data_IF_455320936381
#
_entry.id   IF_455320936381
#
_cell.length_a   1.000
_cell.length_b   1.000
_cell.length_c   1.000
_cell.angle_alpha   90.00
_cell.angle_beta   90.00
_cell.angle_gamma   90.00
#
_symmetry.space_group_name_H-M   'P 1'
#
loop_
_entity.id
_entity.type
_entity.pdbx_description
1 polymer ?
#
# COMPACT_ATOMS: atom_id res chain seq x y z
N UNK A 1 -18.31 -24.52 12.13
CA UNK A 1 -19.52 -24.28 11.46
C UNK A 1 -20.24 -23.20 12.47
N UNK A 2 -20.96 -22.08 11.73
CA UNK A 2 -22.32 -20.93 12.15
C UNK A 2 -22.89 -21.08 11.49
N UNK A 3 -23.93 -20.16 12.07
CA UNK A 3 -25.52 -19.60 10.84
C UNK A 3 -26.12 -18.39 11.73
N UNK A 4 -26.42 -18.05 11.16
CA UNK A 4 -26.79 -16.23 11.97
C UNK A 4 -27.82 -16.07 12.90
N UNK A 5 -28.51 -17.37 12.65
CA UNK A 5 -29.36 -18.19 13.92
C UNK A 5 -29.05 -18.43 15.18
N UNK A 6 -27.68 -18.56 15.43
CA UNK A 6 -26.84 -18.02 16.45
C UNK A 6 -25.69 -17.45 16.62
N UNK A 7 -26.17 -16.54 15.71
CA UNK A 7 -24.71 -15.45 15.94
C UNK A 7 -24.47 -14.91 16.86
N UNK A 8 -23.22 -14.39 17.23
CA UNK A 8 -22.37 -13.75 18.77
C UNK A 8 -22.21 -12.40 18.42
N UNK A 9 -22.41 -11.71 17.11
CA UNK A 9 -22.53 -10.24 16.79
C UNK A 9 -22.95 -9.50 17.85
N UNK A 10 -21.81 -8.25 18.77
CA UNK A 10 -21.95 -7.86 19.48
C UNK A 10 -22.69 -6.48 19.33
N UNK A 11 -22.94 -5.28 20.07
CA UNK A 11 -23.13 -3.84 19.63
C UNK A 11 -23.57 -3.32 18.16
N UNK A 12 -24.87 -4.38 18.32
CA UNK A 12 -25.67 -3.92 17.37
C UNK A 12 -25.06 -4.59 15.97
N UNK A 13 -24.19 -5.34 15.98
CA UNK A 13 -23.98 -5.46 14.46
C UNK A 13 -24.88 -6.61 13.75
N UNK A 14 -24.86 -6.15 12.41
CA UNK A 14 -26.04 -7.10 11.43
C UNK A 14 -24.91 -8.64 11.02
N UNK A 15 -25.90 -10.00 10.83
CA UNK A 15 -24.83 -11.00 11.02
C UNK A 15 -25.25 -11.27 8.88
N UNK A 16 -24.34 -11.59 8.71
CA UNK A 16 -24.55 -11.81 7.43
C UNK A 16 -23.92 -13.18 6.90
N UNK A 17 -24.54 -14.13 6.19
CA UNK A 17 -24.43 -15.57 6.20
C UNK A 17 -23.60 -15.40 5.13
N UNK A 18 -22.54 -16.00 4.99
CA UNK A 18 -21.71 -16.25 4.00
C UNK A 18 -21.81 -17.53 3.12
N UNK A 19 -22.16 -18.44 3.70
CA UNK A 19 -22.39 -20.30 3.12
C UNK A 19 -23.15 -20.81 4.40
N UNK A 20 -23.86 -21.72 3.61
CA UNK A 20 -25.06 -22.97 5.31
C UNK A 20 -23.83 -22.64 6.17
N UNK A 21 -22.87 -22.87 6.04
CA UNK A 21 -22.06 -23.00 7.46
C UNK A 21 -20.52 -22.12 8.19
N UNK A 22 -21.19 -20.85 7.25
CA UNK A 22 -19.86 -19.83 7.90
C UNK A 22 -20.90 -18.57 7.70
N UNK A 23 -20.93 -17.68 8.52
CA UNK A 23 -21.26 -16.25 8.95
C UNK A 23 -20.19 -14.93 9.05
N UNK A 24 -20.50 -13.59 8.91
CA UNK A 24 -19.88 -13.12 9.28
C UNK A 24 -20.45 -11.45 10.13
N UNK A 25 -20.43 -11.03 11.26
CA UNK A 25 -20.66 -9.56 11.76
C UNK A 25 -20.38 -8.40 10.70
N UNK A 26 -21.08 -8.11 10.45
CA UNK A 26 -21.10 -6.40 9.57
C UNK A 26 -20.85 -5.15 10.64
N UNK A 27 -19.98 -5.35 11.35
CA UNK A 27 -19.62 -4.26 12.54
C UNK A 27 -20.12 -2.65 12.11
N UNK A 28 -20.24 -2.20 13.00
CA UNK A 28 -20.50 -0.46 12.44
C UNK A 28 -18.84 0.03 12.64
N UNK A 29 -18.81 1.39 11.83
CA UNK A 29 -17.09 2.21 11.94
C UNK A 29 -16.57 2.28 13.44
N UNK A 30 -17.08 1.89 13.95
CA UNK A 30 -16.81 2.17 15.60
C UNK A 30 -16.60 0.71 16.33
N UNK A 31 -16.94 -0.19 15.93
CA UNK A 31 -15.73 -1.23 16.53
C UNK A 31 -15.62 -2.73 15.37
N UNK A 32 -14.54 -3.33 15.78
CA UNK A 32 -13.94 -4.41 15.10
C UNK A 32 -13.78 -5.59 16.20
N UNK A 33 -13.15 -6.70 15.64
CA UNK A 33 -12.89 -8.12 15.83
C UNK A 33 -13.95 -8.94 14.93
N UNK A 34 -13.62 -10.09 15.28
CA UNK A 34 -14.94 -11.39 14.91
C UNK A 34 -16.60 -11.07 14.94
N UNK A 35 -16.98 -10.63 16.38
CA UNK A 35 -18.02 -10.62 16.87
C UNK A 35 -18.29 -8.96 17.22
N UNK A 36 -17.23 -7.89 16.52
CA UNK A 36 -17.53 -6.69 16.74
C UNK A 36 -17.26 -6.38 18.12
N UNK A 37 -16.57 -7.46 18.89
CA UNK A 37 -16.54 -7.02 20.43
C UNK A 37 -15.47 -6.03 20.90
N UNK A 38 -15.03 -5.37 20.35
CA UNK A 38 -14.25 -4.24 20.91
C UNK A 38 -14.29 -3.24 19.82
N UNK A 39 -14.47 -2.28 20.63
CA UNK A 39 -14.75 -0.36 20.55
C UNK A 39 -13.83 0.03 19.75
N UNK A 40 -13.54 0.54 18.71
CA UNK A 40 -12.27 1.47 18.40
C UNK A 40 -12.47 2.51 19.62
N UNK A 41 -11.28 3.47 19.33
CA UNK A 41 -10.96 4.80 19.87
C UNK A 41 -10.93 5.52 18.82
N UNK A 42 -11.57 7.14 18.99
CA UNK A 42 -11.69 8.12 18.31
C UNK A 42 -9.92 8.23 17.27
N UNK A 43 -8.95 7.69 17.77
CA UNK A 43 -7.57 8.23 16.85
C UNK A 43 -7.87 6.43 15.88
N UNK A 44 -8.10 5.64 16.25
CA UNK A 44 -8.23 4.37 15.24
C UNK A 44 -9.33 4.92 14.38
N UNK A 45 -10.36 5.26 14.49
CA UNK A 45 -11.39 5.32 13.60
C UNK A 45 -10.52 6.59 12.32
N UNK A 46 -10.44 7.58 12.90
CA UNK A 46 -9.63 8.28 12.32
C UNK A 46 -8.53 7.66 11.24
N UNK A 47 -7.88 6.91 11.69
CA UNK A 47 -6.65 6.55 11.36
C UNK A 47 -7.35 5.76 10.21
N UNK A 48 -8.47 4.55 10.22
CA UNK A 48 -8.80 3.83 9.19
C UNK A 48 -9.33 5.12 8.08
N UNK A 49 -10.52 6.29 8.50
CA UNK A 49 -10.75 6.81 7.28
C UNK A 49 -9.86 7.74 7.17
N UNK A 50 -8.93 7.60 6.83
CA UNK A 50 -7.54 8.41 6.61
C UNK A 50 -6.66 7.26 5.35
N UNK A 51 -6.58 6.03 6.02
CA UNK A 51 -6.25 4.86 5.04
C UNK A 51 -6.48 4.45 4.32
N UNK A 52 -8.43 3.92 4.71
CA UNK A 52 -8.95 3.78 3.39
C UNK A 52 -9.92 5.21 2.63
N UNK A 53 -9.34 5.97 2.62
CA UNK A 53 -9.10 7.13 1.65
C UNK A 53 -8.80 6.92 0.56
N UNK A 54 -9.26 7.06 -0.47
CA UNK A 54 -8.68 7.03 -1.56
C UNK A 54 -7.69 7.44 -2.27
N UNK A 55 -8.17 9.32 -1.78
CA UNK A 55 -7.49 9.86 -2.03
C UNK A 55 -5.94 9.72 -1.25
N UNK A 56 -5.91 9.17 0.29
CA UNK A 56 -4.61 9.21 0.65
C UNK A 56 -3.58 7.70 0.03
N UNK A 57 -4.50 6.55 -0.41
CA UNK A 57 -3.96 5.37 -1.51
C UNK A 57 -3.61 6.10 -2.45
N UNK A 58 -3.85 7.44 -2.95
CA UNK A 58 -3.49 7.78 -4.59
C UNK A 58 -2.46 8.42 -4.19
N UNK A 59 -2.82 9.55 -2.93
CA UNK A 59 -1.12 10.16 -3.05
C UNK A 59 -0.06 9.98 -2.69
N UNK A 60 0.02 8.59 -1.79
CA UNK A 60 1.27 7.61 -1.40
C UNK A 60 1.46 6.69 -2.70
N UNK A 61 0.61 6.23 -3.71
CA UNK A 61 1.17 5.69 -4.97
C UNK A 61 1.56 6.70 -6.02
N UNK A 62 1.13 8.03 -6.21
CA UNK A 62 1.83 9.61 -6.55
C UNK A 62 3.31 9.29 -5.96
N UNK A 63 3.27 9.84 -4.53
CA UNK A 63 4.84 9.90 -4.30
C UNK A 63 6.06 8.82 -4.78
N UNK A 64 5.24 7.62 -4.51
CA UNK A 64 6.49 6.27 -4.89
C UNK A 64 6.74 6.77 -6.23
N UNK A 65 6.12 6.63 -7.30
CA UNK A 65 6.14 6.97 -8.39
C UNK A 65 6.86 8.01 -8.83
N UNK A 66 7.18 9.10 -8.07
CA UNK A 66 8.07 10.09 -8.28
C UNK A 66 9.43 9.69 -7.82
N UNK A 67 9.69 9.31 -6.76
CA UNK A 67 10.88 8.64 -6.45
C UNK A 67 11.25 7.72 -7.48
N UNK A 68 10.25 6.81 -7.95
CA UNK A 68 10.81 5.93 -8.81
C UNK A 68 11.34 6.64 -10.39
N UNK A 69 10.86 7.35 -10.78
CA UNK A 69 11.10 8.55 -12.37
C UNK A 69 12.80 9.22 -11.53
N UNK A 70 12.11 9.68 -10.54
CA UNK A 70 13.58 10.27 -10.26
C UNK A 70 14.95 9.55 -10.06
N UNK A 71 14.58 8.34 -8.99
CA UNK A 71 15.71 7.55 -8.89
C UNK A 71 16.08 6.74 -10.48
N UNK A 72 15.63 6.69 -11.27
CA UNK A 72 15.63 5.86 -12.67
C UNK A 72 16.29 6.84 -13.81
N UNK A 73 15.72 8.09 -13.57
CA UNK A 73 16.43 9.43 -13.69
C UNK A 73 17.70 9.52 -13.56
N UNK A 74 18.29 9.47 -12.21
CA UNK A 74 19.71 9.76 -11.71
C UNK A 74 20.39 8.47 -11.85
N UNK A 75 20.22 7.30 -12.15
CA UNK A 75 20.69 6.47 -12.84
C UNK A 75 21.07 6.04 -14.06
N UNK A 76 19.67 6.52 -15.41
CA UNK A 76 20.31 7.34 -15.99
C UNK A 76 21.63 8.08 -16.71
N UNK A 77 21.15 9.54 -15.40
CA UNK A 77 22.62 10.00 -15.60
C UNK A 77 23.72 9.57 -15.31
N UNK A 78 23.53 8.74 -14.37
CA UNK A 78 25.35 8.34 -13.74
C UNK A 78 25.73 7.16 -14.54
N UNK A 79 24.71 6.61 -15.56
CA UNK A 79 25.38 5.47 -16.63
C UNK A 79 25.40 6.54 -17.77
N UNK A 80 24.82 7.31 -18.36
CA UNK A 80 25.58 8.34 -19.14
C UNK A 80 26.38 9.09 -19.38
N UNK A 81 26.90 9.34 -17.76
CA UNK A 81 28.22 10.06 -17.07
C UNK A 81 29.13 9.02 -17.11
N UNK A 82 29.37 7.63 -16.62
CA UNK A 82 30.04 6.83 -16.86
C UNK A 82 30.70 6.03 -18.11
N UNK A 83 29.44 6.30 -19.49
CA UNK A 83 29.79 5.51 -20.50
C UNK A 83 30.63 7.18 -21.01
N UNK A 84 30.42 8.41 -20.98
CA UNK A 84 31.29 8.88 -21.48
C UNK A 84 32.18 9.03 -21.20
N UNK A 85 32.84 8.99 -20.24
CA UNK A 85 33.97 8.86 -19.47
C UNK A 85 34.65 7.90 -19.82
N UNK A 86 34.34 6.55 -20.17
CA UNK A 86 34.78 5.22 -20.56
C UNK A 86 35.19 5.41 -22.01
N UNK A 87 34.00 5.99 -23.14
CA UNK A 87 34.41 6.37 -24.41
C UNK A 87 36.03 7.33 -24.33
N UNK A 88 35.89 8.56 -23.78
CA UNK A 88 36.64 9.50 -23.85
C UNK A 88 38.21 8.45 -23.40
N UNK A 89 38.20 7.61 -22.37
CA UNK A 89 39.91 7.02 -22.09
C UNK A 89 39.76 6.22 -23.26
N UNK A 90 38.75 5.64 -23.62
CA UNK A 90 38.87 4.86 -24.96
C UNK A 90 40.13 5.45 -26.33
N UNK A 91 38.80 6.61 -26.58
CA UNK A 91 39.66 7.59 -27.62
C UNK A 91 40.76 8.33 -27.22
N UNK A 92 41.17 8.48 -25.65
CA UNK A 92 43.09 9.22 -25.85
C UNK A 92 43.63 7.67 -25.69
N UNK A 93 43.59 6.55 -25.21
CA UNK A 93 44.59 5.70 -25.55
C UNK A 93 44.49 5.12 -26.89
N UNK A 94 43.21 4.98 -28.06
CA UNK A 94 43.71 5.14 -29.42
C UNK A 94 44.38 6.06 -29.98
N UNK A 95 44.28 7.26 -29.36
CA UNK A 95 45.44 8.49 -29.74
C UNK A 95 46.56 8.39 -29.60
N UNK A 96 46.88 7.72 -28.71
CA UNK A 96 48.21 7.54 -27.99
C UNK A 96 49.58 5.96 -29.24
N UNK A 97 48.04 5.42 -29.45
CA UNK A 97 48.82 3.97 -30.31
C UNK A 97 48.67 4.88 -31.66
N UNK A 98 48.41 6.08 -31.74
CA UNK A 98 48.76 6.12 -33.43
C UNK A 98 49.92 7.03 -34.16
#
# INVERSE_FOLDING_TARGET
>A
IGSCEKALCQNDAACLQVTNNAYKCDCSYKYEGTFCEKKLSTVEIYIRLITNSLAFQMALIIIVLIIIVFGCFLLIMIFAKRTAFSNFIVISVLAENL
#
